data_IF_368791546794
#
_entry.id   IF_368791546794
#
_cell.length_a   1.000
_cell.length_b   1.000
_cell.length_c   1.000
_cell.angle_alpha   90.00
_cell.angle_beta   90.00
_cell.angle_gamma   90.00
#
_symmetry.space_group_name_H-M   'P 1'
#
loop_
_entity.id
_entity.type
_entity.pdbx_description
1 polymer ?
#
# COMPACT_ATOMS: atom_id res chain seq x y z
N UNK A 1 23.37 14.02 6.70
CA UNK A 1 23.63 15.36 6.05
C UNK A 1 22.49 15.65 4.58
N UNK A 2 22.04 16.38 4.81
CA UNK A 2 20.61 16.63 3.76
C UNK A 2 20.54 17.22 3.21
N UNK A 3 21.64 16.42 1.87
CA UNK A 3 22.06 16.76 0.63
C UNK A 3 21.56 15.68 -0.28
N UNK A 4 21.03 14.51 -0.31
CA UNK A 4 21.36 13.34 -0.70
C UNK A 4 20.04 13.08 -2.08
N UNK A 5 19.03 13.68 -1.35
CA UNK A 5 17.59 13.16 -2.28
C UNK A 5 17.71 14.46 -3.50
N UNK A 6 18.11 15.54 -3.09
CA UNK A 6 18.07 16.73 -4.19
C UNK A 6 18.87 16.39 -5.28
N UNK A 7 20.56 15.78 -5.24
CA UNK A 7 21.45 15.57 -6.34
C UNK A 7 20.64 14.33 -7.11
N UNK A 8 20.30 13.26 -5.95
CA UNK A 8 19.68 11.94 -7.06
C UNK A 8 18.72 11.86 -7.78
N UNK A 9 17.19 12.73 -6.83
CA UNK A 9 16.20 12.92 -7.56
C UNK A 9 15.82 13.59 -9.08
N UNK A 10 16.81 15.03 -8.33
CA UNK A 10 16.74 15.90 -9.83
C UNK A 10 17.72 14.68 -11.01
N UNK A 11 18.61 13.82 -10.92
CA UNK A 11 18.99 13.02 -12.13
C UNK A 11 18.37 12.39 -12.62
N UNK A 12 17.02 11.92 -11.84
CA UNK A 12 16.27 11.45 -12.76
C UNK A 12 15.24 12.02 -12.99
N UNK A 13 14.93 13.34 -12.92
CA UNK A 13 13.89 14.40 -13.01
C UNK A 13 14.59 14.68 -14.82
N UNK A 14 15.70 15.35 -14.79
CA UNK A 14 16.86 16.03 -15.67
C UNK A 14 16.29 15.61 -16.94
N UNK A 15 16.18 14.50 -17.51
CA UNK A 15 15.68 14.31 -19.10
C UNK A 15 14.34 14.79 -19.40
N UNK A 16 13.71 14.61 -18.41
CA UNK A 16 12.25 14.74 -18.59
C UNK A 16 12.04 16.42 -19.08
N UNK A 17 12.41 17.42 -17.62
CA UNK A 17 12.64 18.36 -17.77
C UNK A 17 13.73 19.36 -19.21
N UNK A 18 14.37 18.96 -19.21
CA UNK A 18 14.87 19.30 -20.43
C UNK A 18 14.33 19.26 -21.98
N UNK A 19 13.95 17.37 -21.60
CA UNK A 19 12.85 17.85 -22.79
C UNK A 19 11.73 18.24 -23.46
N UNK A 20 11.09 18.74 -21.97
CA UNK A 20 9.97 19.52 -21.81
C UNK A 20 10.27 21.08 -21.89
N UNK A 21 11.47 21.44 -21.40
CA UNK A 21 11.63 23.00 -21.45
C UNK A 21 13.15 23.20 -20.67
N UNK A 22 14.17 23.80 -21.59
CA UNK A 22 15.63 23.63 -21.00
C UNK A 22 15.81 24.67 -19.87
N UNK A 23 15.27 25.92 -20.18
CA UNK A 23 14.94 26.99 -18.83
C UNK A 23 14.53 26.34 -18.02
N UNK A 24 12.92 25.37 -18.21
CA UNK A 24 12.46 24.78 -16.63
C UNK A 24 13.49 24.15 -15.86
N UNK A 25 14.74 23.54 -16.76
CA UNK A 25 15.06 22.69 -16.34
C UNK A 25 16.23 23.57 -15.10
N UNK A 26 17.10 24.21 -15.79
CA UNK A 26 17.90 25.50 -15.32
C UNK A 26 16.86 26.16 -13.86
N UNK A 27 16.06 26.44 -14.18
CA UNK A 27 15.20 27.06 -13.03
C UNK A 27 15.05 25.84 -11.80
N UNK A 28 14.63 24.74 -12.44
CA UNK A 28 14.38 23.57 -11.35
C UNK A 28 15.69 23.52 -10.40
N UNK A 29 16.89 22.99 -11.13
CA UNK A 29 18.07 23.13 -10.68
C UNK A 29 18.56 23.85 -9.36
N UNK A 30 18.55 25.38 -10.36
CA UNK A 30 18.98 26.53 -9.55
C UNK A 30 18.39 27.05 -7.90
N UNK A 31 16.82 26.51 -8.26
CA UNK A 31 15.80 26.35 -7.12
C UNK A 31 16.22 25.08 -5.92
N UNK A 32 16.50 24.13 -6.63
CA UNK A 32 16.77 23.11 -5.43
C UNK A 32 18.29 23.15 -4.52
N UNK A 33 19.11 24.10 -5.69
CA UNK A 33 20.39 24.10 -5.06
C UNK A 33 20.66 24.85 -4.41
N UNK A 34 19.98 26.47 -4.45
CA UNK A 34 19.40 27.44 -3.54
C UNK A 34 18.94 26.85 -2.20
N UNK A 35 17.53 26.00 -1.91
CA UNK A 35 17.15 25.70 -0.93
C UNK A 35 18.41 24.38 -0.35
N UNK A 36 19.03 23.80 -0.80
CA UNK A 36 20.56 22.99 -0.34
C UNK A 36 21.55 23.92 0.83
N UNK A 37 21.42 24.85 -0.22
CA UNK A 37 22.72 25.99 0.45
C UNK A 37 22.47 26.62 1.92
N UNK A 38 20.30 26.94 1.78
CA UNK A 38 20.02 27.53 2.89
C UNK A 38 19.82 26.25 3.78
N UNK A 39 19.37 25.35 3.52
CA UNK A 39 19.54 23.82 4.42
C UNK A 39 20.52 23.86 5.20
N UNK A 40 22.04 24.28 4.22
CA UNK A 40 23.27 24.02 5.16
C UNK A 40 23.77 25.44 5.88
N UNK A 41 23.11 26.63 5.58
CA UNK A 41 23.66 27.47 6.63
C UNK A 41 22.21 27.94 7.87
N UNK A 42 23.18 28.68 8.58
CA UNK A 42 22.27 29.04 9.82
C UNK A 42 21.30 30.33 9.35
N UNK A 43 20.11 29.92 8.71
CA UNK A 43 19.03 31.10 7.81
C UNK A 43 18.12 30.89 9.18
N UNK A 44 17.44 32.46 8.78
CA UNK A 44 16.37 32.47 9.84
C UNK A 44 15.15 31.44 9.61
N UNK A 45 14.01 31.31 10.36
CA UNK A 45 12.89 30.17 10.21
C UNK A 45 11.97 30.32 8.73
N UNK A 46 12.03 32.22 8.68
CA UNK A 46 11.10 32.58 7.90
C UNK A 46 11.99 33.05 5.96
N UNK A 47 13.32 32.62 6.62
CA UNK A 47 13.75 32.61 5.27
C UNK A 47 14.16 30.48 4.51
N UNK A 48 14.12 29.91 5.43
CA UNK A 48 14.09 29.13 5.15
C UNK A 48 12.38 28.28 4.46
N UNK A 49 11.37 28.98 5.41
CA UNK A 49 10.06 28.86 4.57
C UNK A 49 10.47 29.07 3.60
N UNK A 50 10.54 30.36 3.43
CA UNK A 50 10.56 30.99 1.84
C UNK A 50 10.88 29.89 0.35
N UNK A 51 12.45 29.90 0.91
CA UNK A 51 13.05 28.70 0.06
C UNK A 51 12.48 27.12 -0.42
N UNK A 52 11.68 26.97 0.62
CA UNK A 52 10.82 25.71 0.76
C UNK A 52 9.49 26.45 -0.63
N UNK A 53 8.73 27.34 -0.11
CA UNK A 53 7.86 27.61 -0.65
C UNK A 53 8.36 28.06 -2.51
N UNK A 54 9.41 28.46 -2.53
CA UNK A 54 9.80 28.71 -3.79
C UNK A 54 9.93 27.57 -4.69
N UNK A 55 10.61 26.51 -4.02
CA UNK A 55 11.25 25.10 -4.61
C UNK A 55 9.50 23.92 -4.85
N UNK A 56 8.13 24.70 -3.90
CA UNK A 56 7.32 23.74 -4.57
C UNK A 56 6.76 24.57 -5.48
N UNK A 57 7.01 25.97 -5.77
CA UNK A 57 6.34 26.45 -6.87
C UNK A 57 6.72 25.92 -7.86
N UNK A 58 8.56 26.15 -7.84
CA UNK A 58 9.02 25.49 -9.40
C UNK A 58 8.95 24.21 -9.55
N UNK A 59 8.75 22.93 -8.58
CA UNK A 59 8.52 22.06 -9.04
C UNK A 59 7.29 21.64 -9.17
N UNK A 60 5.79 22.55 -8.62
CA UNK A 60 4.60 22.02 -9.42
C UNK A 60 4.22 22.94 -10.56
N UNK A 61 5.17 23.90 -11.39
CA UNK A 61 5.35 23.86 -12.40
C UNK A 61 6.02 22.98 -13.78
N UNK A 62 7.09 22.62 -13.32
CA UNK A 62 7.37 21.27 -13.42
C UNK A 62 6.87 20.25 -13.87
N UNK A 63 5.89 19.95 -12.47
CA UNK A 63 5.26 18.46 -12.78
C UNK A 63 4.03 19.17 -13.71
N UNK A 64 3.19 19.94 -13.79
CA UNK A 64 2.05 20.23 -14.92
C UNK A 64 3.15 20.25 -16.04
N UNK A 65 4.15 20.69 -16.19
CA UNK A 65 4.61 20.66 -17.67
C UNK A 65 5.01 19.78 -18.24
N UNK A 66 5.56 18.62 -17.56
CA UNK A 66 6.39 17.48 -18.05
C UNK A 66 4.85 16.26 -18.35
N UNK A 67 3.98 16.24 -17.05
CA UNK A 67 2.79 15.00 -17.44
C UNK A 67 1.39 16.10 -17.47
N UNK A 68 1.50 17.59 -17.70
CA UNK A 68 0.25 18.19 -18.36
C UNK A 68 -0.47 18.06 -16.69
N UNK A 69 -1.58 19.36 -16.74
CA UNK A 69 -2.28 19.78 -15.46
C UNK A 69 -3.64 18.83 -15.32
N UNK A 70 -4.00 18.06 -16.33
CA UNK A 70 -5.36 17.34 -16.22
C UNK A 70 -4.86 15.95 -15.42
N UNK A 71 -3.79 15.75 -15.70
CA UNK A 71 -3.29 14.22 -15.61
C UNK A 71 -2.93 14.24 -14.05
N UNK A 72 -2.10 15.49 -13.39
CA UNK A 72 -1.33 16.02 -12.04
C UNK A 72 -2.58 16.27 -11.47
N UNK A 73 -4.12 16.42 -11.50
CA UNK A 73 -5.10 16.90 -10.64
C UNK A 73 -6.58 15.66 -10.76
N UNK A 74 -5.79 14.41 -11.37
CA UNK A 74 -6.60 13.36 -11.24
C UNK A 74 -6.30 12.14 -10.08
N UNK A 75 -7.65 11.88 -9.76
CA UNK A 75 -7.59 11.25 -8.46
C UNK A 75 -6.69 9.59 -9.06
N UNK A 76 -6.40 9.56 -10.07
CA UNK A 76 -5.36 8.13 -10.11
C UNK A 76 -4.46 8.43 -9.93
N UNK A 77 -3.75 9.47 -10.44
CA UNK A 77 -2.18 10.61 -10.23
C UNK A 77 -2.17 10.41 -9.33
N UNK A 78 -3.00 10.87 -8.15
CA UNK A 78 -2.81 11.25 -6.61
C UNK A 78 -2.92 9.69 -6.16
N UNK A 79 -3.44 8.77 -6.45
CA UNK A 79 -3.16 7.55 -5.52
C UNK A 79 -2.04 6.50 -6.69
N UNK A 80 -1.34 7.03 -7.70
CA UNK A 80 0.00 6.59 -8.21
C UNK A 80 0.98 7.72 -6.97
N UNK A 81 1.07 8.71 -6.97
CA UNK A 81 2.16 9.59 -6.43
C UNK A 81 1.76 8.61 -4.86
N UNK A 82 0.90 8.62 -3.91
CA UNK A 82 0.55 8.00 -2.66
C UNK A 82 1.49 6.89 -2.42
N UNK A 83 1.63 6.02 -3.39
CA UNK A 83 1.91 4.54 -3.71
C UNK A 83 3.09 4.31 -3.67
N UNK A 84 4.09 5.00 -4.79
CA UNK A 84 5.49 5.95 -4.98
C UNK A 84 5.69 6.21 -3.77
N UNK A 85 4.94 7.04 -2.95
CA UNK A 85 5.87 7.56 -1.62
C UNK A 85 5.53 6.61 -0.84
N UNK A 86 4.81 5.66 -0.71
CA UNK A 86 4.83 4.72 0.55
C UNK A 86 5.89 3.54 0.07
N UNK A 87 6.25 3.11 -1.23
CA UNK A 87 6.60 2.31 -1.39
C UNK A 87 8.62 2.53 -0.75
N UNK A 88 9.03 3.85 -1.49
CA UNK A 88 9.86 4.75 -0.60
C UNK A 88 9.98 4.42 0.52
N UNK A 89 8.83 5.03 1.14
CA UNK A 89 9.18 5.12 2.62
C UNK A 89 9.47 3.68 3.33
N UNK A 90 8.98 2.02 2.81
CA UNK A 90 9.13 1.34 3.13
C UNK A 90 10.91 1.23 3.15
N UNK A 91 11.28 1.07 2.18
CA UNK A 91 12.68 1.16 2.03
C UNK A 91 13.66 1.80 2.47
N UNK A 92 13.82 3.36 2.69
CA UNK A 92 14.07 4.42 3.59
C UNK A 92 14.32 3.86 5.32
N UNK A 93 12.77 3.20 5.52
CA UNK A 93 12.60 2.76 6.91
C UNK A 93 13.52 1.59 7.14
N UNK A 94 13.51 0.70 6.25
CA UNK A 94 14.24 -0.78 6.27
C UNK A 94 15.84 -0.72 6.16
N UNK A 95 16.21 1.00 5.88
CA UNK A 95 18.16 1.73 5.87
C UNK A 95 17.93 2.00 7.29
N UNK A 96 17.06 2.46 7.60
CA UNK A 96 17.10 3.01 9.08
C UNK A 96 17.20 2.37 10.52
N UNK A 97 15.92 1.37 10.46
CA UNK A 97 15.88 0.94 11.54
C UNK A 97 15.89 -0.12 11.66
N UNK A 98 17.31 -0.74 12.40
CA UNK A 98 17.41 -2.57 12.56
C UNK A 98 17.09 -2.39 14.33
N UNK A 99 16.62 -3.85 14.70
CA UNK A 99 16.45 -3.81 16.57
C UNK A 99 15.67 -2.86 16.97
N UNK A 100 14.90 -2.00 16.23
CA UNK A 100 14.19 -0.92 17.29
C UNK A 100 14.99 0.27 17.62
N UNK A 101 16.83 0.12 17.13
CA UNK A 101 17.19 0.80 17.26
C UNK A 101 17.10 2.08 15.81
N UNK A 102 17.55 3.15 15.94
CA UNK A 102 17.96 4.37 14.41
C UNK A 102 18.88 4.07 14.17
N UNK A 103 19.58 3.68 13.07
CA UNK A 103 21.09 3.60 13.03
C UNK A 103 20.62 5.04 11.38
N UNK A 104 20.26 5.17 10.77
CA UNK A 104 20.34 6.04 9.83
C UNK A 104 19.15 6.98 10.32
N UNK A 105 19.61 8.22 11.20
CA UNK A 105 18.64 9.42 11.57
C UNK A 105 18.03 9.57 10.08
N UNK A 106 18.55 10.18 8.67
CA UNK A 106 18.54 10.86 7.94
C UNK A 106 17.14 10.08 6.91
N UNK A 107 17.45 8.42 6.59
CA UNK A 107 16.22 7.67 5.99
C UNK A 107 15.25 7.50 6.95
N UNK A 108 15.43 7.77 8.51
CA UNK A 108 14.13 7.72 9.22
C UNK A 108 13.58 8.88 8.81
N UNK A 109 13.80 10.00 8.70
CA UNK A 109 13.01 11.13 8.46
C UNK A 109 12.93 11.32 7.06
N UNK A 110 13.67 10.87 6.41
CA UNK A 110 12.86 10.50 4.96
C UNK A 110 11.58 9.81 4.67
N UNK A 111 12.12 8.12 4.91
CA UNK A 111 10.50 7.58 5.44
C UNK A 111 9.22 8.17 6.06
N UNK A 112 9.51 8.97 7.21
CA UNK A 112 8.45 9.42 7.48
C UNK A 112 8.03 10.57 6.96
N UNK A 113 8.88 11.54 6.14
CA UNK A 113 8.05 12.52 5.39
C UNK A 113 7.42 11.78 4.70
N UNK A 114 7.46 11.12 3.90
CA UNK A 114 7.34 10.45 2.77
C UNK A 114 5.55 9.35 3.00
N UNK A 115 5.97 9.50 4.20
CA UNK A 115 4.35 8.58 4.94
C UNK A 115 3.55 9.89 5.22
N UNK A 116 3.81 10.84 5.83
CA UNK A 116 3.04 11.96 6.40
C UNK A 116 2.52 12.96 4.80
N UNK A 117 3.50 13.14 3.48
CA UNK A 117 3.33 13.26 2.33
C UNK A 117 2.41 12.85 1.74
N UNK A 118 2.13 11.17 1.73
CA UNK A 118 1.24 10.27 1.46
C UNK A 118 0.06 10.58 1.73
N UNK A 119 -0.44 10.67 3.36
CA UNK A 119 -1.44 11.02 4.05
C UNK A 119 -1.89 12.63 3.34
N UNK A 120 -1.27 13.01 3.70
CA UNK A 120 -1.61 14.68 2.98
C UNK A 120 -2.44 14.59 1.47
N UNK A 121 -2.11 13.66 0.56
CA UNK A 121 -2.54 13.66 -0.47
C UNK A 121 -3.74 12.65 -0.79
N UNK A 122 -3.91 11.89 0.71
CA UNK A 122 -5.23 10.92 0.50
C UNK A 122 -6.09 11.84 1.32
N UNK A 123 -5.88 13.10 1.82
CA UNK A 123 -6.82 13.85 2.94
C UNK A 123 -7.44 15.03 1.57
N UNK A 124 -6.58 15.13 0.74
CA UNK A 124 -6.87 15.75 -0.38
C UNK A 124 -8.42 15.41 -1.31
N UNK A 125 -7.95 13.85 -1.32
CA UNK A 125 -9.03 13.04 -2.31
C UNK A 125 -9.86 11.85 -1.63
N UNK A 126 -9.49 11.84 -0.61
CA UNK A 126 -10.75 10.61 0.39
C UNK A 126 -11.55 11.32 0.37
N UNK A 127 -12.78 12.26 -0.27
CA UNK A 127 -14.11 11.87 -0.36
C UNK A 127 -14.20 11.73 -1.87
N UNK A 128 -13.30 11.02 -2.64
CA UNK A 128 -13.45 11.28 -3.51
C UNK A 128 -13.38 9.49 -3.89
N UNK A 129 -13.15 8.84 -2.82
CA UNK A 129 -12.85 7.23 -3.13
C UNK A 129 -13.61 6.90 -2.21
N UNK A 130 -13.82 5.26 -2.74
CA UNK A 130 -14.72 4.57 -2.38
C UNK A 130 -15.06 5.04 -0.74
N UNK A 131 -15.95 4.39 0.31
CA UNK A 131 -16.21 4.97 1.65
C UNK A 131 -15.24 3.77 2.49
N UNK A 132 -15.07 2.68 2.22
CA UNK A 132 -14.64 1.55 2.81
C UNK A 132 -13.31 1.59 2.69
N UNK A 133 -12.84 1.67 1.48
CA UNK A 133 -11.69 1.64 1.19
C UNK A 133 -10.45 2.81 1.99
N UNK A 134 -11.40 3.85 1.89
CA UNK A 134 -11.00 5.30 2.29
C UNK A 134 -11.24 4.94 3.72
N UNK A 135 -11.80 4.13 4.47
CA UNK A 135 -12.09 4.09 6.48
C UNK A 135 -10.77 3.51 6.17
N UNK A 136 -10.45 1.94 5.46
CA UNK A 136 -9.32 1.28 5.62
C UNK A 136 -7.83 2.00 5.59
N UNK A 137 -7.73 2.86 4.88
CA UNK A 137 -6.38 3.88 4.65
C UNK A 137 -6.07 4.40 5.43
N UNK A 138 -7.38 5.01 6.45
CA UNK A 138 -6.72 6.14 7.40
C UNK A 138 -6.60 5.13 8.61
N UNK A 139 -7.31 4.02 8.81
CA UNK A 139 -6.55 3.35 9.90
C UNK A 139 -5.42 3.01 10.17
N UNK A 140 -5.18 2.63 8.65
CA UNK A 140 -3.88 2.11 8.41
C UNK A 140 -2.70 3.12 8.66
N UNK A 141 -2.80 4.17 8.18
CA UNK A 141 -2.35 5.57 7.98
C UNK A 141 -2.30 6.12 10.09
N UNK A 142 -2.89 5.74 10.96
CA UNK A 142 -2.57 5.61 12.47
C UNK A 142 -1.82 4.07 12.78
N UNK A 143 -1.81 3.45 12.36
CA UNK A 143 -1.05 2.05 12.63
C UNK A 143 0.46 2.25 11.80
N UNK A 144 0.45 2.46 10.87
CA UNK A 144 1.89 2.76 10.58
C UNK A 144 2.86 4.17 11.11
N UNK A 145 2.20 5.28 11.25
CA UNK A 145 2.40 6.43 12.41
C UNK A 145 2.96 5.72 13.93
N UNK A 146 1.89 4.86 14.13
CA UNK A 146 2.25 3.94 15.76
C UNK A 146 3.25 3.35 15.56
N UNK A 147 3.81 2.43 14.40
CA UNK A 147 4.69 1.71 14.05
C UNK A 147 6.30 2.40 14.24
N UNK A 148 6.10 3.62 13.24
CA UNK A 148 7.46 4.38 13.29
C UNK A 148 7.66 4.99 14.89
N UNK A 149 6.50 5.52 15.32
CA UNK A 149 6.68 5.99 16.98
C UNK A 149 7.65 5.08 17.88
N UNK A 150 6.99 3.43 17.94
CA UNK A 150 7.39 2.14 18.40
C UNK A 150 8.76 1.84 18.38
N UNK A 151 9.10 2.07 16.99
CA UNK A 151 10.43 1.67 16.08
C UNK A 151 10.57 0.72 16.03
N UNK A 152 8.91 -0.19 15.49
CA UNK A 152 8.88 -2.04 15.52
C UNK A 152 9.87 -2.43 14.08
N UNK A 153 9.91 -3.58 13.77
CA UNK A 153 10.74 -4.28 12.85
C UNK A 153 10.62 -3.24 11.26
N UNK A 154 11.43 -3.14 10.54
CA UNK A 154 11.17 -2.85 9.30
C UNK A 154 9.75 -4.13 8.15
N UNK A 155 9.81 -5.25 8.50
CA UNK A 155 9.07 -6.08 7.87
C UNK A 155 7.27 -5.68 8.75
N UNK A 156 7.62 -4.91 9.76
CA UNK A 156 6.10 -4.48 10.29
C UNK A 156 5.67 -3.34 9.71
N UNK A 157 6.32 -2.46 9.54
CA UNK A 157 6.14 -0.96 8.97
C UNK A 157 6.08 -1.89 7.39
N UNK A 158 6.44 -2.79 6.58
CA UNK A 158 6.45 -2.88 5.04
C UNK A 158 4.88 -3.60 4.57
N UNK A 159 4.64 -3.93 6.16
CA UNK A 159 3.05 -4.77 5.79
C UNK A 159 1.91 -4.09 6.16
N UNK A 160 2.12 -3.03 7.15
CA UNK A 160 1.14 -1.70 7.03
C UNK A 160 0.88 -0.77 6.16
N UNK A 161 2.68 -0.46 5.72
CA UNK A 161 1.87 0.40 4.48
C UNK A 161 2.06 -0.46 3.03
N UNK A 162 2.43 -1.55 3.60
CA UNK A 162 1.90 -2.39 1.99
C UNK A 162 0.61 -2.62 1.65
N UNK A 163 -0.18 -2.61 3.39
CA UNK A 163 -1.56 -2.85 3.17
C UNK A 163 -2.20 -1.35 2.35
N UNK A 164 -2.02 -0.14 2.79
CA UNK A 164 -2.55 1.13 2.01
C UNK A 164 -2.21 1.11 0.69
N UNK A 165 -0.99 0.50 -0.24
CA UNK A 165 -0.63 0.28 -1.09
C UNK A 165 -1.90 -0.69 -1.58
N UNK A 166 -2.25 -1.44 -1.43
CA UNK A 166 -3.03 -2.83 -1.75
C UNK A 166 -4.18 -1.35 -1.84
N UNK A 167 -5.06 -1.00 -1.01
CA UNK A 167 -6.00 -0.29 -0.89
C UNK A 167 -5.89 0.49 -2.31
N UNK A 168 -4.87 1.14 -2.65
CA UNK A 168 -4.48 1.97 -3.55
C UNK A 168 -4.88 1.28 -5.03
N UNK A 169 -4.18 0.30 -4.72
CA UNK A 169 -4.13 -0.61 -6.43
C UNK A 169 -5.50 -1.12 -6.50
N UNK A 170 -5.90 -1.86 -5.50
CA UNK A 170 -7.99 -1.89 -5.55
C UNK A 170 -8.53 -0.97 -6.11
N UNK A 171 -8.59 0.21 -5.68
CA UNK A 171 -9.35 1.63 -5.85
C UNK A 171 -8.83 2.02 -7.48
N UNK A 172 -7.96 1.58 -7.63
CA UNK A 172 -7.10 1.90 -9.28
C UNK A 172 -7.28 1.13 -10.07
N UNK A 173 -7.73 -0.08 -9.83
CA UNK A 173 -8.39 -1.59 -10.55
C UNK A 173 -7.33 -1.95 -11.00
N UNK A 174 -5.57 -2.23 -10.47
CA UNK A 174 -4.57 -2.53 -10.92
C UNK A 174 -4.83 -4.10 -10.23
N UNK A 175 -4.88 -5.16 -11.22
CA UNK A 175 -4.84 -6.69 -10.56
C UNK A 175 -3.85 -7.12 -10.50
N UNK A 176 -3.33 -7.85 -9.09
CA UNK A 176 -2.35 -8.32 -8.68
C UNK A 176 -2.21 -9.53 -9.52
N UNK A 177 -0.66 -10.48 -9.31
CA UNK A 177 -0.45 -11.07 -10.10
C UNK A 177 -1.28 -12.61 -9.38
N UNK A 178 -1.45 -13.31 -10.66
CA UNK A 178 -2.17 -14.72 -10.60
C UNK A 178 -1.64 -15.69 -9.59
N UNK A 179 -1.38 -15.31 -8.31
CA UNK A 179 -1.23 -16.49 -7.23
C UNK A 179 -2.59 -17.53 -6.76
N UNK A 180 -1.97 -18.62 -6.73
CA UNK A 180 -3.02 -19.49 -5.79
C UNK A 180 -3.75 -18.89 -4.52
N UNK A 181 -5.07 -19.03 -4.48
CA UNK A 181 -5.50 -18.10 -3.23
C UNK A 181 -5.39 -19.13 -2.38
N UNK A 182 -5.66 -20.52 -2.82
CA UNK A 182 -5.15 -21.33 -0.97
C UNK A 182 -3.82 -21.20 -0.60
N UNK A 183 -2.88 -20.60 -1.39
CA UNK A 183 -1.78 -20.08 -0.53
C UNK A 183 -2.16 -18.82 0.56
N UNK A 184 -2.65 -18.22 0.13
CA UNK A 184 -3.19 -17.40 1.20
C UNK A 184 -3.84 -17.87 2.34
N UNK A 185 -4.86 -18.71 2.14
CA UNK A 185 -5.45 -19.38 3.09
C UNK A 185 -4.62 -19.90 4.16
N UNK A 186 -3.32 -21.07 3.53
CA UNK A 186 -2.63 -21.87 4.45
C UNK A 186 -1.96 -20.79 5.43
N UNK A 187 -1.28 -19.67 5.05
CA UNK A 187 -0.61 -18.86 5.42
C UNK A 187 -1.61 -17.92 6.13
N UNK A 188 -2.81 -17.29 6.23
CA UNK A 188 -3.48 -17.26 7.13
C UNK A 188 -3.67 -17.98 8.26
N UNK A 189 -3.97 -19.58 7.99
CA UNK A 189 -3.83 -20.59 9.32
C UNK A 189 -2.60 -20.83 10.03
N UNK A 190 -1.58 -20.61 9.26
CA UNK A 190 -0.55 -20.77 10.03
C UNK A 190 -0.12 -19.55 11.15
N UNK A 191 0.13 -18.19 10.27
CA UNK A 191 0.20 -17.28 11.34
C UNK A 191 -1.11 -16.71 12.76
N UNK A 192 -2.19 -17.46 12.10
CA UNK A 192 -2.99 -17.23 13.36
C UNK A 192 -2.89 -18.31 14.59
N UNK A 193 -2.12 -19.65 13.83
CA UNK A 193 -2.04 -20.42 14.86
C UNK A 193 -0.57 -19.91 16.06
N UNK A 194 0.41 -19.34 15.15
CA UNK A 194 1.64 -18.84 15.85
C UNK A 194 1.10 -17.62 16.53
N UNK A 195 0.29 -16.29 16.01
CA UNK A 195 -0.24 -15.50 16.92
C UNK A 195 -1.06 -16.07 18.34
N UNK A 196 -1.54 -17.11 18.40
CA UNK A 196 -2.02 -17.82 19.12
C UNK A 196 -1.26 -18.92 20.52
N UNK A 197 -0.19 -18.89 20.09
CA UNK A 197 1.10 -19.30 20.85
C UNK A 197 1.59 -18.01 21.29
N UNK A 198 2.16 -17.51 20.85
CA UNK A 198 2.58 -16.23 21.43
C UNK A 198 2.10 -15.25 22.37
N UNK A 199 0.77 -15.16 21.77
CA UNK A 199 -0.37 -14.22 23.01
C UNK A 199 -0.53 -15.34 24.25
N UNK A 200 -0.52 -16.66 24.28
CA UNK A 200 -0.21 -17.02 25.45
C UNK A 200 0.96 -17.26 26.26
N UNK A 201 2.24 -17.38 25.19
CA UNK A 201 3.79 -17.14 26.14
C UNK A 201 3.52 -15.71 26.60
N UNK A 202 2.92 -14.79 26.33
CA UNK A 202 2.82 -13.03 26.69
C UNK A 202 3.15 -12.03 26.20
N UNK A 203 3.85 -12.62 24.78
CA UNK A 203 4.62 -11.53 23.78
C UNK A 203 3.21 -11.49 22.30
N UNK A 204 2.49 -10.03 23.30
CA UNK A 204 0.99 -9.25 22.74
C UNK A 204 1.80 -8.47 21.50
N UNK A 205 2.95 -8.48 21.40
CA UNK A 205 2.93 -7.62 20.35
C UNK A 205 3.63 -8.27 19.11
N UNK A 206 4.39 -9.37 19.63
CA UNK A 206 4.40 -10.47 18.34
C UNK A 206 2.92 -10.77 17.09
N UNK A 207 2.07 -11.15 18.44
CA UNK A 207 0.86 -11.73 18.42
C UNK A 207 0.17 -10.65 17.36
N UNK A 208 0.27 -9.45 17.68
CA UNK A 208 -0.91 -8.58 16.75
C UNK A 208 -0.19 -8.15 15.92
N UNK A 209 1.18 -8.44 15.84
CA UNK A 209 2.23 -8.05 14.43
C UNK A 209 1.56 -10.02 13.61
N UNK A 210 1.66 -11.03 13.73
CA UNK A 210 0.99 -11.91 12.85
C UNK A 210 -0.37 -11.87 12.99
N UNK A 211 -1.21 -11.45 13.37
CA UNK A 211 -2.72 -11.14 12.95
C UNK A 211 -2.70 -10.04 11.90
N UNK A 212 -1.83 -9.07 11.53
CA UNK A 212 -1.62 -7.76 11.10
C UNK A 212 -1.47 -8.42 9.79
N UNK A 213 -0.58 -9.10 9.84
CA UNK A 213 -0.11 -9.52 8.88
C UNK A 213 -0.82 -11.21 8.16
N UNK A 214 -1.81 -11.88 8.71
CA UNK A 214 -2.90 -12.58 8.62
C UNK A 214 -3.45 -11.80 7.63
N UNK A 215 -3.97 -10.60 8.36
CA UNK A 215 -5.09 -10.06 7.44
C UNK A 215 -4.88 -8.91 6.39
N UNK A 216 -3.70 -8.13 6.45
CA UNK A 216 -3.26 -7.65 5.30
C UNK A 216 -2.05 -7.80 4.08
N UNK A 217 -1.58 -8.73 4.37
CA UNK A 217 -0.63 -9.57 3.29
C UNK A 217 -1.47 -10.79 3.24
N UNK A 218 -2.64 -11.10 3.33
CA UNK A 218 -3.32 -12.58 2.75
C UNK A 218 -4.40 -12.17 2.44
N UNK A 219 -5.86 -12.16 3.54
CA UNK A 219 -7.00 -11.70 3.56
C UNK A 219 -7.47 -10.92 2.58
N UNK A 220 -6.50 -9.66 2.52
CA UNK A 220 -7.31 -9.01 1.73
C UNK A 220 -7.39 -9.32 0.37
N UNK A 221 -6.49 -10.35 0.03
CA UNK A 221 -6.05 -11.03 -1.35
C UNK A 221 -7.18 -12.04 -1.74
N UNK A 222 -7.98 -11.78 -0.56
CA UNK A 222 -9.49 -12.79 -0.36
C UNK A 222 -10.34 -12.27 -0.91
N UNK A 223 -10.73 -11.30 -0.60
CA UNK A 223 -12.03 -10.31 -0.06
C UNK A 223 -12.53 -10.03 -1.87
N UNK A 224 -11.70 -9.65 -2.66
CA UNK A 224 -12.88 -9.64 -4.46
C UNK A 224 -12.64 -10.79 -4.93
N UNK A 225 -12.31 -11.95 -4.49
CA UNK A 225 -12.16 -13.09 -4.96
C UNK A 225 -13.72 -13.91 -4.27
N UNK A 226 -14.09 -13.56 -2.91
CA UNK A 226 -15.02 -14.00 -2.16
C UNK A 226 -16.03 -13.08 -2.34
N UNK A 227 -15.99 -12.07 -2.87
CA UNK A 227 -17.37 -10.99 -3.60
C UNK A 227 -17.53 -11.56 -4.86
N UNK A 228 -17.33 -11.99 -5.49
CA UNK A 228 -17.38 -12.65 -6.75
C UNK A 228 -18.05 -13.88 -6.64
N UNK A 229 -17.37 -14.23 -5.42
CA UNK A 229 -18.09 -15.69 -5.60
C UNK A 229 -18.87 -15.92 -4.96
N UNK A 230 -19.79 -14.38 -4.62
CA UNK A 230 -21.45 -14.15 -4.04
C UNK A 230 -21.35 -14.47 -2.51
N UNK A 231 -20.08 -14.23 -1.80
CA UNK A 231 -19.56 -14.75 -0.59
C UNK A 231 -19.15 -13.61 -0.12
N UNK A 232 -20.14 -12.50 -0.06
CA UNK A 232 -19.79 -11.17 0.27
C UNK A 232 -19.93 -11.23 2.13
N UNK A 233 -21.28 -11.31 2.42
CA UNK A 233 -21.62 -12.12 4.30
C UNK A 233 -20.58 -13.00 4.56
N UNK A 234 -19.29 -13.60 4.29
CA UNK A 234 -18.81 -14.36 4.88
C UNK A 234 -17.30 -13.63 4.71
N UNK A 235 -16.85 -12.55 3.86
CA UNK A 235 -16.10 -12.43 3.91
C UNK A 235 -15.98 -10.80 4.73
N UNK A 236 -16.73 -10.16 4.95
CA UNK A 236 -17.22 -9.39 5.63
C UNK A 236 -16.76 -9.25 7.19
N UNK A 237 -17.61 -10.77 7.85
CA UNK A 237 -17.70 -11.57 8.93
C UNK A 237 -16.48 -11.72 9.11
N UNK A 238 -15.28 -11.84 8.34
CA UNK A 238 -13.98 -12.92 8.80
C UNK A 238 -13.18 -11.53 8.69
N UNK A 239 -13.19 -10.43 7.82
CA UNK A 239 -12.69 -8.99 7.93
C UNK A 239 -12.95 -8.40 9.17
N UNK A 240 -14.14 -8.34 9.80
CA UNK A 240 -14.12 -8.03 11.15
C UNK A 240 -13.46 -7.99 11.93
N UNK A 241 -13.35 -9.90 11.95
CA UNK A 241 -13.02 -10.83 12.88
C UNK A 241 -11.61 -10.88 13.25
N UNK A 242 -10.71 -10.58 12.12
CA UNK A 242 -9.49 -10.28 11.94
C UNK A 242 -8.89 -8.60 12.17
N UNK A 243 -9.33 -7.76 11.52
CA UNK A 243 -9.09 -6.33 11.53
C UNK A 243 -9.44 -5.55 12.80
N UNK A 244 -10.74 -6.13 13.25
CA UNK A 244 -11.37 -5.08 14.11
C UNK A 244 -11.31 -5.81 15.77
N UNK A 245 -12.12 -6.73 15.65
CA UNK A 245 -12.48 -7.82 17.05
C UNK A 245 -11.17 -8.40 17.36
N UNK A 246 -10.17 -9.48 16.98
CA UNK A 246 -9.00 -9.95 17.64
C UNK A 246 -7.89 -9.04 17.57
N UNK A 247 -7.47 -8.03 16.78
CA UNK A 247 -6.49 -6.61 16.86
C UNK A 247 -7.24 -6.19 17.98
N UNK A 248 -8.37 -5.73 18.12
CA UNK A 248 -8.89 -4.98 19.11
C UNK A 248 -8.41 -5.61 20.72
N UNK A 249 -8.71 -7.06 21.00
CA UNK A 249 -8.79 -8.18 22.10
C UNK A 249 -7.37 -8.13 22.45
N UNK A 250 -6.33 -8.17 21.41
CA UNK A 250 -4.73 -8.00 21.51
C UNK A 250 -4.56 -6.51 22.42
N UNK A 251 -4.66 -5.52 21.81
CA UNK A 251 -4.36 -4.51 21.90
C UNK A 251 -4.80 -4.09 23.46
N UNK A 252 -6.11 -4.36 23.28
CA UNK A 252 -6.62 -4.38 25.06
C UNK A 252 -6.36 -4.95 26.31
N UNK A 253 -5.36 -6.05 26.10
CA UNK A 253 -4.77 -7.22 26.79
C UNK A 253 -6.08 -8.03 27.38
N UNK A 254 -6.96 -8.56 26.53
CA UNK A 254 -7.91 -9.68 27.01
C UNK A 254 -7.50 -10.74 27.03
N UNK A 255 -7.93 -11.65 28.18
CA UNK A 255 -7.98 -12.88 28.60
C UNK A 255 -7.05 -14.04 27.41
N UNK A 256 -6.27 -14.57 27.69
CA UNK A 256 -5.65 -15.59 26.51
C UNK A 256 -6.86 -16.67 26.32
N UNK A 257 -7.71 -16.86 26.93
CA UNK A 257 -8.94 -17.84 27.00
C UNK A 257 -9.53 -17.03 25.82
N UNK A 258 -9.83 -15.86 25.69
CA UNK A 258 -11.00 -15.40 24.41
C UNK A 258 -10.41 -14.68 23.57
N UNK A 259 -9.05 -14.83 23.33
CA UNK A 259 -8.13 -14.39 22.25
C UNK A 259 -7.91 -16.07 21.74
N UNK A 260 -7.48 -16.88 21.80
CA UNK A 260 -7.99 -18.44 21.74
C UNK A 260 -9.45 -18.68 20.95
N UNK A 261 -10.13 -18.57 21.74
CA UNK A 261 -11.40 -18.61 20.90
C UNK A 261 -11.92 -17.69 20.19
N UNK A 262 -11.46 -16.64 19.84
CA UNK A 262 -11.40 -15.79 18.56
C UNK A 262 -10.88 -16.38 17.59
N UNK A 263 -9.92 -16.79 17.81
CA UNK A 263 -9.18 -17.28 16.75
C UNK A 263 -9.37 -18.78 16.23
N UNK A 264 -9.92 -18.91 16.76
CA UNK A 264 -10.65 -20.83 16.79
C UNK A 264 -11.87 -20.83 15.94
N UNK A 265 -12.74 -19.24 15.90
CA UNK A 265 -13.42 -19.07 15.62
C UNK A 265 -13.39 -18.98 13.95
N UNK A 266 -11.90 -17.79 13.95
CA UNK A 266 -11.86 -17.27 12.65
C UNK A 266 -10.99 -18.75 11.71
N UNK A 267 -10.44 -19.63 12.36
CA UNK A 267 -10.05 -20.98 11.58
C UNK A 267 -10.85 -21.74 10.95
N UNK A 268 -12.25 -21.64 11.93
CA UNK A 268 -12.81 -22.61 11.34
C UNK A 268 -13.84 -21.40 10.19
N UNK A 269 -13.94 -20.37 10.25
CA UNK A 269 -14.44 -19.64 8.90
C UNK A 269 -13.01 -19.63 7.86
N UNK A 270 -11.90 -19.68 7.77
CA UNK A 270 -11.34 -20.21 6.87
C UNK A 270 -11.11 -21.30 6.90
N UNK A 271 -11.83 -22.44 7.16
CA UNK A 271 -12.33 -23.77 6.54
C UNK A 271 -13.23 -23.59 5.24
N UNK A 272 -14.02 -22.39 5.47
CA UNK A 272 -15.25 -22.12 4.48
C UNK A 272 -14.89 -21.35 3.20
N UNK A 273 -13.63 -20.61 3.23
CA UNK A 273 -12.97 -19.86 2.63
C UNK A 273 -12.41 -20.61 1.61
N UNK A 274 -11.99 -21.31 2.27
CA UNK A 274 -10.85 -22.63 1.51
C UNK A 274 -11.49 -23.42 1.02
N UNK A 275 -13.15 -23.97 1.04
CA UNK A 275 -14.21 -24.32 -0.27
C UNK A 275 -14.59 -23.69 -0.78
N UNK A 276 -14.75 -22.47 -0.73
CA UNK A 276 -14.98 -21.33 -2.07
C UNK A 276 -14.34 -20.74 -2.96
N UNK A 277 -12.96 -20.35 -2.16
CA UNK A 277 -12.09 -19.82 -2.84
C UNK A 277 -11.08 -20.60 -4.54
N UNK A 278 -10.66 -21.92 -3.93
CA UNK A 278 -10.67 -23.23 -5.08
C UNK A 278 -11.27 -23.36 -5.93
N UNK A 279 -12.76 -23.19 -6.21
CA UNK A 279 -13.54 -23.56 -6.78
C UNK A 279 -13.72 -22.57 -8.25
N UNK A 280 -13.13 -21.41 -7.91
CA UNK A 280 -13.56 -20.35 -8.67
C UNK A 280 -12.24 -20.29 -9.57
N UNK A 281 -11.34 -20.43 -9.76
CA UNK A 281 -9.56 -20.06 -10.56
C UNK A 281 -9.57 -21.12 -11.42
N UNK A 282 -10.04 -22.33 -11.30
CA UNK A 282 -9.66 -23.45 -12.13
C UNK A 282 -11.34 -23.52 -12.87
N UNK A 283 -12.51 -23.60 -12.67
CA UNK A 283 -13.36 -24.05 -13.17
C UNK A 283 -13.74 -22.14 -14.56
N UNK A 284 -13.49 -21.37 -13.74
CA UNK A 284 -13.53 -20.13 -14.46
C UNK A 284 -12.77 -19.80 -16.13
N UNK A 285 -11.41 -20.37 -15.19
CA UNK A 285 -10.55 -20.80 -16.39
C UNK A 285 -10.47 -21.73 -17.70
N UNK A 286 -11.29 -23.21 -16.57
CA UNK A 286 -11.49 -23.93 -17.53
C UNK A 286 -12.94 -23.24 -18.77
N UNK A 287 -14.12 -22.58 -18.01
CA UNK A 287 -15.33 -22.16 -18.75
C UNK A 287 -14.91 -21.39 -19.55
N UNK A 288 -13.86 -20.21 -19.74
CA UNK A 288 -13.42 -19.01 -20.16
C UNK A 288 -12.96 -19.90 -21.14
N UNK A 289 -11.45 -21.22 -21.03
CA UNK A 289 -10.60 -21.62 -22.11
C UNK A 289 -11.94 -22.56 -22.96
N UNK A 290 -12.83 -22.98 -22.33
CA UNK A 290 -13.80 -24.30 -23.08
C UNK A 290 -14.41 -23.10 -24.26
N UNK A 291 -15.05 -22.02 -23.80
CA UNK A 291 -16.08 -20.70 -24.42
C UNK A 291 -15.09 -20.50 -25.37
N UNK A 292 -13.76 -20.12 -25.10
CA UNK A 292 -12.72 -19.99 -26.55
C UNK A 292 -12.95 -20.70 -27.45
N UNK A 293 -12.11 -21.67 -26.91
CA UNK A 293 -11.80 -23.12 -27.58
C UNK A 293 -13.51 -23.13 -28.65
N UNK A 294 -14.61 -23.15 -28.26
CA UNK A 294 -16.32 -23.57 -28.60
C UNK A 294 -16.26 -22.17 -29.55
N UNK A 295 -15.92 -21.41 -29.50
CA UNK A 295 -16.11 -19.73 -30.22
C UNK A 295 -15.24 -20.04 -31.79
N UNK A 296 -13.79 -20.73 -31.72
CA UNK A 296 -12.67 -20.44 -32.48
C UNK A 296 -12.96 -22.06 -33.53
N UNK A 297 -13.80 -22.98 -32.98
CA UNK A 297 -14.25 -24.10 -33.39
C UNK A 297 -15.20 -23.73 -34.14
N UNK A 298 -15.84 -22.73 -33.75
CA UNK A 298 -17.69 -22.35 -34.36
C UNK A 298 -17.45 -21.49 -35.75
N UNK A 299 -16.50 -20.44 -35.38
CA UNK A 299 -15.78 -19.42 -36.40
C UNK A 299 -15.31 -20.41 -37.51
N UNK A 300 -14.65 -21.24 -37.61
CA UNK A 300 -13.83 -22.22 -38.55
C UNK A 300 -15.20 -22.69 -39.30
N UNK A 301 -16.05 -23.49 -38.84
CA UNK A 301 -17.17 -24.48 -38.77
C UNK A 301 -17.60 -23.44 -39.92
N UNK A 302 -17.74 -22.07 -39.72
CA UNK A 302 -18.84 -21.25 -40.31
C UNK A 302 -18.62 -20.20 -41.64
N UNK A 303 -16.94 -20.38 -41.39
CA UNK A 303 -16.32 -19.29 -42.68
C UNK A 303 -16.84 -18.20 -42.17
N UNK A 304 -16.90 -17.81 -41.09
CA UNK A 304 -17.05 -16.15 -40.79
C UNK A 304 -16.47 -15.37 -41.22
N UNK A 305 -16.35 -14.31 -41.98
CA UNK A 305 -15.21 -13.67 -42.46
C UNK A 305 -15.22 -12.54 -41.31
N UNK A 306 -14.51 -12.13 -40.83
CA UNK A 306 -14.62 -10.93 -39.79
C UNK A 306 -14.42 -9.35 -40.65
N UNK A 307 -14.96 -8.59 -40.94
CA UNK A 307 -14.67 -7.19 -41.81
C UNK A 307 -13.55 -6.26 -40.90
N UNK A 308 -12.26 -6.47 -41.61
CA UNK A 308 -11.30 -5.39 -41.31
C UNK A 308 -11.61 -4.53 -41.32
N UNK A 309 -11.20 -3.90 -39.86
CA UNK A 309 -11.40 -2.67 -39.38
C UNK A 309 -10.08 -2.26 -39.65
#
# INVERSE_FOLDING_TARGET
>A
MPTHPVAELYDTMKPQLKAADVSLDDKVRDTLLSLKDKASTDVSRDTAQAAIDDAKEVVAIARSTIVGQYWSDSTNSQLFQMKTLLETSIAEYAEAVEDGVIGEMAEFQDGSAFVWRSQVIFNEIKSDLPEHEAEEIEELYEDVKAAYVKRVSPSEVSTLTGGIIHEIDEIAGIEGEDTELTMYVDEINELLTQAKQEYAAGDSDLALSLVTKAYLDNFEFLEAPLVEAGERELMEEVEIMLREELRGMIKEGASVSDVNSQIDAILIKMTTVEHVVPEFGSIAMLILVTAIIGLVLFARKTNLVFPRI
#
